data_IF_385035882231
#
_entry.id   IF_385035882231
#
_cell.length_a   1.000
_cell.length_b   1.000
_cell.length_c   1.000
_cell.angle_alpha   90.00
_cell.angle_beta   90.00
_cell.angle_gamma   90.00
#
_symmetry.space_group_name_H-M   'P 1'
#
loop_
_entity.id
_entity.type
_entity.pdbx_description
1 polymer ?
#
# COMPACT_ATOMS: atom_id res chain seq x y z
N UNK A 1 7.86 3.56 13.90
CA UNK A 1 6.66 4.23 13.88
C UNK A 1 4.89 4.17 14.16
N UNK A 2 4.21 5.05 14.65
CA UNK A 2 3.04 5.02 15.39
C UNK A 2 2.18 4.55 13.64
N UNK A 3 1.75 3.69 13.65
CA UNK A 3 1.08 3.39 12.72
C UNK A 3 -0.18 4.28 13.24
N UNK A 4 -0.56 4.98 12.02
CA UNK A 4 -1.81 6.39 12.00
C UNK A 4 -2.67 5.74 12.22
N UNK A 5 -3.98 5.78 12.76
CA UNK A 5 -5.16 5.63 12.97
C UNK A 5 -6.42 4.92 11.75
N UNK A 6 -5.84 5.76 10.85
CA UNK A 6 -5.75 5.54 9.73
C UNK A 6 -5.84 4.42 8.72
N UNK A 7 -4.36 3.88 9.62
CA UNK A 7 -3.68 2.55 9.16
C UNK A 7 -4.24 1.54 9.60
N UNK A 8 -4.57 1.48 10.86
CA UNK A 8 -5.39 0.33 11.45
C UNK A 8 -6.49 0.26 11.05
N UNK A 9 -7.58 1.49 10.93
CA UNK A 9 -8.82 1.12 10.39
C UNK A 9 -8.58 0.78 9.01
N UNK A 10 -7.75 0.93 7.81
CA UNK A 10 -7.96 0.56 6.96
C UNK A 10 -7.46 -0.92 6.64
N UNK A 11 -6.36 -1.32 7.30
CA UNK A 11 -5.89 -2.72 7.36
C UNK A 11 -7.20 -3.40 7.92
N UNK A 12 -8.16 -2.88 9.42
CA UNK A 12 -9.09 -3.32 9.85
C UNK A 12 -10.62 -3.67 8.58
N UNK A 13 -10.82 -2.60 8.41
CA UNK A 13 -11.86 -2.43 7.22
C UNK A 13 -11.74 -3.22 6.12
N UNK A 14 -9.86 -3.59 5.26
CA UNK A 14 -9.70 -4.59 4.64
C UNK A 14 -10.27 -6.35 5.18
N UNK A 15 -9.98 -6.59 6.35
CA UNK A 15 -10.27 -7.95 6.44
C UNK A 15 -11.99 -7.90 7.30
N UNK A 16 -12.41 -7.28 7.28
CA UNK A 16 -13.86 -7.20 7.43
C UNK A 16 -14.35 -7.00 6.01
N UNK A 17 -13.66 -6.59 5.10
CA UNK A 17 -14.57 -6.62 3.93
C UNK A 17 -14.61 -8.30 3.47
N UNK A 18 -13.53 -9.21 3.37
CA UNK A 18 -13.35 -10.17 3.07
C UNK A 18 -14.24 -11.38 3.55
N UNK A 19 -14.28 -10.96 5.53
CA UNK A 19 -15.33 -11.38 6.17
C UNK A 19 -16.83 -11.03 5.91
N UNK A 20 -16.66 -9.67 5.46
CA UNK A 20 -18.56 -9.62 4.29
C UNK A 20 -18.46 -10.29 3.36
N UNK A 21 -17.73 -10.45 2.88
CA UNK A 21 -17.60 -10.85 1.44
C UNK A 21 -18.44 -12.59 1.38
N UNK A 22 -18.00 -13.39 2.23
CA UNK A 22 -18.28 -14.68 3.04
C UNK A 22 -19.73 -15.06 3.42
N UNK A 23 -19.66 -13.84 4.62
CA UNK A 23 -20.93 -14.22 5.32
C UNK A 23 -22.26 -13.55 4.07
N UNK A 24 -21.91 -12.19 3.80
CA UNK A 24 -22.97 -11.79 2.63
C UNK A 24 -23.38 -12.46 1.68
N UNK A 25 -21.90 -13.23 1.06
CA UNK A 25 -22.93 -14.22 -0.13
C UNK A 25 -23.48 -15.13 0.41
N UNK A 26 -23.14 -15.98 1.68
CA UNK A 26 -23.94 -16.72 2.21
C UNK A 26 -25.26 -16.40 2.24
N UNK A 27 -25.31 -15.03 3.26
CA UNK A 27 -27.16 -14.52 3.11
C UNK A 27 -27.46 -14.21 2.10
N UNK A 28 -27.06 -13.49 1.53
CA UNK A 28 -27.44 -13.62 -0.28
C UNK A 28 -28.38 -14.35 -0.35
N UNK A 29 -27.53 -15.40 -0.78
CA UNK A 29 -27.72 -16.55 -1.54
C UNK A 29 -29.19 -17.86 -0.65
N UNK A 30 -29.27 -17.25 0.64
CA UNK A 30 -30.07 -17.62 1.71
C UNK A 30 -31.75 -17.02 1.13
N UNK A 31 -31.21 -15.53 1.73
CA UNK A 31 -32.99 -14.93 1.06
C UNK A 31 -33.19 -14.94 -0.28
N UNK A 32 -32.34 -15.32 -1.38
CA UNK A 32 -32.75 -15.48 -2.58
C UNK A 32 -33.36 -16.62 -3.23
N UNK A 33 -32.97 -17.40 -2.27
CA UNK A 33 -33.59 -19.15 -2.56
C UNK A 33 -34.88 -19.27 -2.32
N UNK A 34 -35.60 -18.63 -1.70
CA UNK A 34 -37.09 -18.56 -1.49
C UNK A 34 -37.63 -18.38 -3.61
N UNK A 35 -37.02 -17.16 -3.96
CA UNK A 35 -37.47 -16.72 -5.19
C UNK A 35 -37.36 -17.98 -6.29
N UNK A 36 -36.19 -18.63 -5.56
CA UNK A 36 -35.67 -20.23 -6.93
C UNK A 36 -34.13 -20.00 -6.99
N UNK A 37 -33.52 -21.59 -7.40
CA UNK A 37 -32.62 -21.49 -7.62
C UNK A 37 -31.46 -20.29 -8.73
N UNK A 38 -32.44 -20.45 -9.81
CA UNK A 38 -31.46 -18.94 -10.57
C UNK A 38 -31.24 -17.57 -10.10
N UNK A 39 -32.59 -17.48 -9.35
CA UNK A 39 -32.72 -15.63 -8.86
C UNK A 39 -31.41 -16.09 -7.53
N UNK A 40 -31.08 -17.29 -7.33
CA UNK A 40 -30.16 -17.47 -5.65
C UNK A 40 -29.01 -16.86 -6.22
N UNK A 41 -28.41 -18.08 -7.33
CA UNK A 41 -26.99 -17.88 -7.88
C UNK A 41 -26.50 -16.19 -8.34
N UNK A 42 -27.48 -15.93 -9.39
CA UNK A 42 -27.23 -14.78 -10.22
C UNK A 42 -27.51 -13.44 -8.93
N UNK A 43 -27.97 -13.44 -8.11
CA UNK A 43 -28.04 -12.35 -7.08
C UNK A 43 -26.80 -12.34 -6.46
N UNK A 44 -26.25 -13.49 -5.98
CA UNK A 44 -25.40 -13.62 -5.48
C UNK A 44 -24.11 -13.36 -6.03
N UNK A 45 -24.13 -14.02 -7.36
CA UNK A 45 -23.14 -13.68 -8.23
C UNK A 45 -22.65 -11.98 -8.62
N UNK A 46 -23.71 -11.29 -8.54
CA UNK A 46 -23.79 -9.84 -8.46
C UNK A 46 -23.11 -9.25 -7.03
N UNK A 47 -23.99 -9.81 -6.43
CA UNK A 47 -23.13 -9.05 -5.11
C UNK A 47 -21.91 -9.49 -4.94
N UNK A 48 -21.16 -10.62 -4.97
CA UNK A 48 -20.04 -11.44 -5.08
C UNK A 48 -18.98 -10.10 -5.92
N UNK A 49 -19.56 -9.80 -7.16
CA UNK A 49 -18.61 -8.79 -8.04
C UNK A 49 -18.53 -7.48 -7.21
N UNK A 50 -19.77 -6.66 -6.82
CA UNK A 50 -19.79 -5.41 -6.65
C UNK A 50 -18.90 -5.55 -4.80
N UNK A 51 -18.87 -6.22 -4.12
CA UNK A 51 -18.28 -6.80 -3.14
C UNK A 51 -16.71 -6.57 -3.58
N UNK A 52 -16.45 -7.59 -3.96
CA UNK A 52 -15.00 -7.63 -4.59
C UNK A 52 -14.01 -6.36 -5.25
N UNK A 53 -15.08 -5.45 -6.10
CA UNK A 53 -15.45 -4.40 -6.75
C UNK A 53 -14.70 -3.38 -5.39
N UNK A 54 -15.45 -3.32 -3.92
CA UNK A 54 -15.34 -2.16 -2.90
C UNK A 54 -13.88 -2.45 -2.05
N UNK A 55 -13.55 -4.06 -2.26
CA UNK A 55 -12.65 -4.69 -1.80
C UNK A 55 -11.29 -4.46 -2.37
N UNK A 56 -10.93 -4.11 -3.68
CA UNK A 56 -9.75 -3.82 -4.50
C UNK A 56 -9.71 -2.60 -5.04
N UNK A 57 -10.72 -1.58 -4.24
CA UNK A 57 -10.39 -0.05 -4.01
C UNK A 57 -9.69 -0.10 -2.57
N UNK A 58 -10.01 -0.20 -1.51
CA UNK A 58 -9.76 -0.58 -0.33
C UNK A 58 -8.08 -1.18 -0.31
N UNK A 59 -7.82 -2.44 -0.92
CA UNK A 59 -6.68 -2.96 -1.35
C UNK A 59 -5.57 -1.47 -2.05
N UNK A 60 -6.39 -1.22 -3.10
CA UNK A 60 -5.77 0.19 -4.24
C UNK A 60 -5.06 1.24 -3.40
N UNK A 61 -5.79 1.77 -2.36
CA UNK A 61 -5.93 2.74 -1.39
C UNK A 61 -4.55 2.38 0.01
N UNK A 62 -4.82 0.70 0.29
CA UNK A 62 -3.26 0.63 1.04
C UNK A 62 -1.83 0.76 0.22
N UNK A 63 -2.21 0.07 -1.21
CA UNK A 63 -1.11 -0.14 -1.58
C UNK A 63 -0.36 1.56 -2.41
N UNK A 64 -1.18 2.54 -2.43
CA UNK A 64 -1.00 3.85 -2.82
C UNK A 64 -0.06 4.53 -1.82
N UNK A 65 -0.32 4.00 -0.48
CA UNK A 65 -0.25 4.61 0.94
C UNK A 65 1.32 4.50 1.09
N UNK A 66 1.42 2.61 1.24
CA UNK A 66 2.47 2.14 1.20
C UNK A 66 3.40 2.95 0.42
N UNK A 67 3.49 2.81 -1.23
CA UNK A 67 4.41 3.66 -2.24
C UNK A 67 4.59 4.97 -1.87
N UNK A 68 3.61 5.45 -1.38
CA UNK A 68 4.28 7.25 -0.59
C UNK A 68 5.10 6.89 -0.03
N UNK A 69 5.10 5.99 1.44
CA UNK A 69 5.88 5.95 2.71
C UNK A 69 7.33 5.54 1.90
N UNK A 70 7.57 4.83 0.86
CA UNK A 70 8.57 3.89 0.06
C UNK A 70 9.41 4.94 -0.48
N UNK A 71 8.71 5.93 -1.43
CA UNK A 71 9.35 6.99 -1.84
C UNK A 71 9.95 8.01 -1.11
N UNK A 72 9.03 8.89 -0.03
CA UNK A 72 9.54 8.88 0.98
C UNK A 72 10.48 8.63 1.72
N UNK A 73 10.96 7.14 1.96
CA UNK A 73 12.31 6.98 2.27
C UNK A 73 13.30 6.89 1.43
N UNK A 74 13.17 6.63 -0.13
CA UNK A 74 14.05 6.39 -1.27
C UNK A 74 14.50 8.05 -1.56
N UNK A 75 13.70 8.75 -1.50
CA UNK A 75 14.05 10.20 -1.79
C UNK A 75 15.25 10.57 -0.39
N UNK A 76 14.86 10.31 0.63
CA UNK A 76 15.95 10.96 1.68
C UNK A 76 16.98 10.61 1.47
N UNK A 77 16.80 9.04 1.31
CA UNK A 77 18.35 7.93 0.86
C UNK A 77 18.93 8.65 -0.04
N UNK A 78 18.53 9.16 -1.26
CA UNK A 78 19.67 9.77 -1.95
C UNK A 78 19.83 10.96 -1.78
N UNK A 79 18.98 11.79 -0.99
CA UNK A 79 19.44 13.61 -0.48
C UNK A 79 20.62 12.82 0.53
N UNK A 80 20.77 12.02 1.65
CA UNK A 80 22.14 11.19 1.86
C UNK A 80 23.06 11.00 1.60
N UNK A 81 23.09 10.02 0.51
CA UNK A 81 23.71 9.65 -0.62
C UNK A 81 24.30 11.01 -1.30
N UNK A 82 23.75 12.00 -2.07
CA UNK A 82 24.17 13.21 -2.60
C UNK A 82 25.34 14.01 -1.18
N UNK A 83 24.96 14.25 -0.18
CA UNK A 83 25.48 14.78 1.23
C UNK A 83 26.67 13.98 1.15
N UNK A 84 26.80 13.14 1.15
CA UNK A 84 27.82 11.81 1.49
C UNK A 84 28.85 11.96 0.51
N UNK A 85 28.28 12.04 -0.74
CA UNK A 85 29.32 12.13 -2.09
C UNK A 85 30.03 13.61 -2.36
N UNK A 86 29.67 14.70 -1.91
CA UNK A 86 29.36 16.23 -1.90
C UNK A 86 30.75 16.41 -0.63
N UNK A 87 31.04 15.92 0.00
CA UNK A 87 31.72 15.80 1.54
C UNK A 87 33.13 14.71 1.24
N UNK A 88 32.67 13.68 0.30
CA UNK A 88 34.17 12.97 0.14
C UNK A 88 34.51 14.32 -1.09
N UNK A 89 33.87 14.13 -1.86
CA UNK A 89 34.90 15.29 -2.63
C UNK A 89 35.54 16.41 -1.96
N UNK A 90 34.76 17.00 -1.35
CA UNK A 90 35.89 18.71 -0.69
C UNK A 90 36.88 17.99 0.24
N UNK A 91 36.90 16.78 0.96
CA UNK A 91 37.95 15.77 1.35
C UNK A 91 38.99 15.25 0.29
N UNK A 92 38.37 15.18 -0.80
CA UNK A 92 39.82 14.62 -1.43
C UNK A 92 40.41 15.88 -2.42
N UNK A 93 39.75 16.75 -2.32
CA UNK A 93 40.30 18.29 -2.85
C UNK A 93 40.78 19.12 -1.78
N UNK A 94 40.64 18.78 -0.90
CA UNK A 94 41.63 19.82 0.31
C UNK A 94 43.03 18.85 0.60
N UNK A 95 42.85 17.24 0.28
CA UNK A 95 44.13 16.26 0.36
C UNK A 95 44.88 16.55 -0.53
N UNK A 96 44.03 16.83 -1.68
CA UNK A 96 45.19 16.95 -3.02
C UNK A 96 46.00 18.50 -2.88
N UNK A 97 45.01 19.65 -2.51
CA UNK A 97 46.00 20.73 -1.88
C UNK A 97 46.94 20.97 -0.58
N UNK A 98 47.01 19.82 -0.21
CA UNK A 98 47.79 19.70 0.84
C UNK A 98 48.84 18.87 0.87
N UNK A 99 48.81 18.14 -0.16
CA UNK A 99 50.32 17.22 -0.79
C UNK A 99 51.17 18.44 -1.66
N UNK A 100 52.43 18.35 -1.27
CA UNK A 100 53.33 18.94 -2.24
C UNK A 100 53.26 18.92 -3.12
N UNK A 101 53.46 20.02 -3.79
CA UNK A 101 53.41 19.79 -5.57
C UNK A 101 55.38 19.09 -5.38
N UNK A 102 55.34 17.94 -5.82
CA UNK A 102 57.16 17.56 -6.17
C UNK A 102 56.99 18.19 -7.18
N UNK A 103 57.91 19.38 -6.99
CA UNK A 103 58.54 20.42 -8.28
C UNK A 103 59.17 19.39 -9.20
#
# INVERSE_FOLDING_TARGET
>A
MKKSLFETLLSFLLGISFAFLIIGSALTFKTFLDFGLFSAIFSTIIFIFITLFFILVLETMNLYRDGHEEKKKQTKLLFDIKKLLKEDKANKAVKENFLPQDD
#
